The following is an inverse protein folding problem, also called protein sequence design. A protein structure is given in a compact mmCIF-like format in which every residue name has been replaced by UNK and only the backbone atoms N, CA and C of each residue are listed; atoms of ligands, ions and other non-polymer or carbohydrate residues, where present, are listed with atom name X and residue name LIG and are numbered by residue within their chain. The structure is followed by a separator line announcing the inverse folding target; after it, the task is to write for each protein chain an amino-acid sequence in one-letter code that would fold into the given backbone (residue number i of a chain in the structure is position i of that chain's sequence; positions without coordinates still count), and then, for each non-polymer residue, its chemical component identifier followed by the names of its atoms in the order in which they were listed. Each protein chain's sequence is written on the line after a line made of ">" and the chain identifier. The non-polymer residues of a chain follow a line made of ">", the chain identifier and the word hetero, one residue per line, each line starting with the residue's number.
data_IF_589632461577
#
_entry.id   IF_589632461577
#
_cell.length_a   1.000
_cell.length_b   1.000
_cell.length_c   1.000
_cell.angle_alpha   90.00
_cell.angle_beta   90.00
_cell.angle_gamma   90.00
#
_symmetry.space_group_name_H-M   'P 1'
#
loop_
_entity.id
_entity.type
_entity.pdbx_description
1 polymer ?
#
# COMPACT_ATOMS: atom_id res chain seq x y z
N UNK A 1 11.96 -19.35 4.34
CA UNK A 1 11.65 -18.55 3.57
C UNK A 1 10.53 -18.10 3.54
N UNK A 2 9.81 -17.36 3.97
CA UNK A 2 8.17 -17.38 3.98
C UNK A 2 7.35 -17.37 2.42
N UNK A 3 6.26 -17.91 2.25
CA UNK A 3 5.79 -18.17 1.06
C UNK A 3 5.18 -16.74 0.09
N UNK A 4 5.61 -17.22 -1.03
CA UNK A 4 4.90 -15.90 -1.97
C UNK A 4 3.60 -15.23 -1.95
N UNK A 5 3.23 -13.72 -1.78
CA UNK A 5 1.89 -13.98 -1.51
C UNK A 5 1.96 -12.77 -3.15
N UNK A 6 1.49 -13.57 -3.71
CA UNK A 6 0.35 -12.50 -4.93
C UNK A 6 -0.52 -12.18 -4.70
N UNK A 7 -0.99 -10.69 -4.34
CA UNK A 7 -2.09 -10.21 -3.58
C UNK A 7 -2.96 -9.32 -4.97
N UNK A 8 -4.11 -8.68 -4.62
CA UNK A 8 -5.27 -8.24 -5.80
C UNK A 8 -4.82 -6.65 -4.57
N UNK A 9 -4.30 -6.15 -5.57
CA UNK A 9 -4.53 -4.17 -5.20
C UNK A 9 -6.18 -3.93 -5.56
N UNK A 10 -6.94 -3.86 -4.03
CA UNK A 10 -8.26 -3.15 -4.34
C UNK A 10 -8.98 -1.32 -4.48
N UNK A 11 -9.02 -1.27 -6.19
CA UNK A 11 -8.78 0.14 -5.97
C UNK A 11 -10.47 1.04 -5.31
N UNK A 12 -10.00 1.44 -4.46
CA UNK A 12 -11.11 1.99 -4.10
C UNK A 12 -11.83 3.33 -4.29
N UNK A 13 -11.03 4.35 -5.06
CA UNK A 13 -10.92 5.20 -5.86
C UNK A 13 -12.16 4.64 -6.89
N UNK A 14 -12.01 3.79 -7.89
CA UNK A 14 -12.59 2.99 -8.84
C UNK A 14 -13.78 2.28 -8.43
N UNK A 15 -13.74 1.49 -7.48
CA UNK A 15 -14.70 0.51 -7.08
C UNK A 15 -15.73 1.10 -5.92
N UNK A 16 -17.22 0.93 -5.93
CA UNK A 16 -18.11 0.89 -4.84
C UNK A 16 -17.35 -0.06 -3.73
N UNK A 17 -17.80 0.30 -2.44
CA UNK A 17 -17.53 -0.37 -1.43
C UNK A 17 -17.95 -2.50 -2.03
N UNK A 18 -18.90 -2.64 -1.93
CA UNK A 18 -19.94 -3.60 -1.61
C UNK A 18 -18.93 -4.46 -3.90
N UNK A 19 -18.67 -3.58 -4.57
CA UNK A 19 -17.72 -4.43 -5.50
C UNK A 19 -16.33 -4.79 -5.56
N UNK A 20 -15.89 -3.71 -4.84
CA UNK A 20 -14.37 -4.02 -4.16
C UNK A 20 -14.21 -5.11 -3.48
N UNK A 21 -15.06 -5.53 -2.23
CA UNK A 21 -15.43 -6.84 -1.82
C UNK A 21 -15.20 -7.66 -2.58
N UNK A 22 -16.21 -7.90 -3.84
CA UNK A 22 -16.56 -9.05 -4.39
C UNK A 22 -15.90 -9.17 -5.53
N UNK A 23 -14.70 -7.94 -6.00
CA UNK A 23 -13.31 -8.60 -6.55
C UNK A 23 -12.77 -8.70 -5.90
N UNK A 24 -12.05 -8.86 -4.54
CA UNK A 24 -11.38 -9.33 -3.59
C UNK A 24 -11.90 -10.45 -3.72
N UNK A 25 -12.73 -11.33 -3.14
CA UNK A 25 -13.37 -12.65 -3.06
C UNK A 25 -13.29 -13.44 -4.29
N UNK A 26 -13.64 -13.13 -5.65
CA UNK A 26 -13.41 -13.60 -6.87
C UNK A 26 -11.76 -13.84 -6.92
N UNK A 27 -10.80 -12.62 -6.63
CA UNK A 27 -9.53 -12.79 -7.01
C UNK A 27 -8.99 -13.94 -6.30
N UNK A 28 -9.31 -13.77 -4.86
CA UNK A 28 -8.46 -15.06 -4.31
C UNK A 28 -9.41 -16.61 -4.86
N UNK A 29 -10.49 -16.91 -5.45
CA UNK A 29 -11.08 -18.02 -5.95
C UNK A 29 -10.05 -17.93 -7.11
N UNK A 30 -9.45 -16.97 -7.78
CA UNK A 30 -8.64 -17.93 -8.82
C UNK A 30 -7.24 -17.10 -8.50
N UNK A 31 -6.71 -17.58 -7.17
CA UNK A 31 -5.53 -18.03 -7.10
C UNK A 31 -4.83 -16.82 -6.06
N UNK A 32 -5.14 -15.45 -6.24
CA UNK A 32 -4.41 -14.21 -5.43
C UNK A 32 -4.55 -14.53 -3.80
N UNK A 33 -3.53 -14.05 -3.01
CA UNK A 33 -3.19 -14.95 -1.68
C UNK A 33 -3.34 -13.50 -0.89
N UNK A 34 -3.59 -12.18 -1.35
CA UNK A 34 -4.12 -11.14 -0.31
C UNK A 34 -4.59 -10.10 -1.24
N UNK A 35 -5.01 -9.01 -0.12
CA UNK A 35 -5.88 -7.83 -0.46
C UNK A 35 -5.22 -6.71 0.17
N UNK A 36 -4.47 -5.93 -1.26
CA UNK A 36 -4.00 -4.43 -0.42
C UNK A 36 -5.28 -3.64 -1.04
N UNK A 37 -5.49 -2.34 0.19
CA UNK A 37 -6.03 -1.11 -0.66
C UNK A 37 -5.73 0.12 0.03
N UNK A 38 -5.64 1.24 -0.94
CA UNK A 38 -5.02 2.45 -0.48
C UNK A 38 -6.37 3.58 0.46
N UNK A 39 -5.80 4.02 1.28
CA UNK A 39 -6.77 4.82 2.41
C UNK A 39 -6.66 6.14 1.58
N UNK A 40 -7.87 6.62 0.65
CA UNK A 40 -8.08 7.66 0.19
C UNK A 40 -9.36 8.19 0.46
N UNK A 41 -9.67 9.84 0.31
CA UNK A 41 -10.19 10.64 0.96
C UNK A 41 -10.91 10.94 -0.49
N UNK A 42 -10.07 11.21 -1.42
CA UNK A 42 -10.44 11.40 -2.76
C UNK A 42 -10.05 10.38 -3.84
N UNK A 43 -10.93 10.55 -5.18
CA UNK A 43 -10.03 9.59 -5.97
C UNK A 43 -8.56 10.79 -6.70
N UNK A 44 -7.82 9.72 -7.17
CA UNK A 44 -7.08 10.43 -8.20
C UNK A 44 -8.25 11.97 -9.31
N UNK A 45 -8.22 11.17 -9.71
CA UNK A 45 -8.95 11.80 -11.01
C UNK A 45 -11.03 11.92 -11.08
N UNK A 46 -11.56 12.93 -10.83
CA UNK A 46 -12.85 12.92 -11.06
C UNK A 46 -13.60 11.39 -11.61
N UNK A 47 -13.34 11.41 -12.82
CA UNK A 47 -13.47 10.19 -13.65
C UNK A 47 -13.71 8.84 -12.64
N UNK A 48 -12.78 8.83 -11.80
CA UNK A 48 -12.58 7.37 -10.86
C UNK A 48 -13.94 7.23 -9.83
N UNK A 49 -14.62 8.56 -9.56
CA UNK A 49 -15.76 8.44 -9.00
C UNK A 49 -16.42 7.96 -7.41
N UNK A 50 -15.10 6.94 -6.87
CA UNK A 50 -15.31 6.84 -5.74
C UNK A 50 -14.21 6.95 -4.46
N UNK A 51 -14.39 6.85 -3.35
CA UNK A 51 -13.23 7.05 -1.92
C UNK A 51 -14.00 6.17 -0.79
N UNK A 52 -13.92 4.99 -0.76
CA UNK A 52 -14.73 4.30 0.44
C UNK A 52 -13.41 4.14 1.05
N UNK A 53 -13.73 4.52 2.97
CA UNK A 53 -12.91 3.93 3.94
C UNK A 53 -12.40 2.55 3.68
N UNK A 54 -11.19 2.69 3.80
CA UNK A 54 -10.08 1.31 3.80
C UNK A 54 -10.46 0.40 4.74
N UNK A 55 -10.67 1.04 5.89
CA UNK A 55 -10.82 -0.29 7.19
C UNK A 55 -12.19 -0.62 7.16
N UNK A 56 -13.51 -0.02 7.32
CA UNK A 56 -14.91 -0.63 6.71
C UNK A 56 -14.15 -1.80 5.66
N UNK A 57 -13.78 -1.58 4.04
CA UNK A 57 -13.65 -2.42 3.50
C UNK A 57 -12.70 -3.59 3.83
N UNK A 58 -11.89 -3.60 4.25
CA UNK A 58 -10.94 -4.55 4.82
C UNK A 58 -11.39 -5.29 6.12
N UNK A 59 -12.66 -4.93 6.67
CA UNK A 59 -13.08 -5.45 7.37
C UNK A 59 -14.32 -6.45 7.25
N UNK A 60 -15.04 -6.14 5.35
CA UNK A 60 -15.85 -7.25 4.97
C UNK A 60 -15.33 -7.82 4.27
N UNK A 61 -13.53 -7.33 3.48
CA UNK A 61 -12.89 -8.34 3.07
C UNK A 61 -12.26 -9.67 3.78
N UNK A 62 -12.03 -9.38 5.01
CA UNK A 62 -11.63 -10.62 6.03
C UNK A 62 -12.56 -11.81 5.92
N UNK A 63 -14.06 -11.02 6.22
CA UNK A 63 -15.72 -11.69 6.11
C UNK A 63 -15.55 -12.87 5.03
N UNK A 64 -14.57 -12.35 3.82
CA UNK A 64 -15.14 -13.01 2.43
C UNK A 64 -13.70 -13.84 1.56
N UNK A 65 -13.13 -13.82 2.85
CA UNK A 65 -11.56 -13.88 2.13
C UNK A 65 -10.98 -14.87 3.43
N UNK A 66 -9.72 -15.46 2.83
CA UNK A 66 -8.60 -16.33 4.00
C UNK A 66 -7.42 -15.63 3.75
N UNK A 67 -6.84 -14.95 2.66
CA UNK A 67 -5.53 -14.17 2.37
C UNK A 67 -5.05 -13.02 3.34
N UNK A 68 -4.13 -12.57 3.26
CA UNK A 68 -3.75 -11.64 4.21
C UNK A 68 -4.43 -9.96 4.11
N UNK A 69 -3.82 -9.35 4.24
CA UNK A 69 -4.80 -7.99 4.28
C UNK A 69 -4.35 -7.10 5.10
N UNK A 70 -4.02 -5.49 4.39
CA UNK A 70 -3.61 -4.77 4.64
C UNK A 70 -3.98 -3.13 4.14
N UNK A 71 -3.59 -1.94 4.91
CA UNK A 71 -4.04 -0.61 3.99
C UNK A 71 -2.63 -0.33 3.19
N UNK A 72 -2.89 0.05 1.98
CA UNK A 72 -1.44 -0.06 1.20
C UNK A 72 -1.62 1.44 0.23
N UNK A 73 -1.89 2.81 1.52
CA UNK A 73 -1.10 2.67 2.87
C UNK A 73 -1.89 3.91 3.59
N UNK A 74 -2.19 3.62 5.01
CA UNK A 74 -2.86 4.73 6.00
C UNK A 74 -1.46 5.58 6.19
N UNK A 75 -2.18 7.32 6.47
CA UNK A 75 -1.03 8.03 6.94
C UNK A 75 -1.77 7.93 8.22
N UNK A 76 -0.84 8.03 9.24
CA UNK A 76 -1.12 8.28 10.78
C UNK A 76 -1.10 9.63 11.46
N UNK A 77 -0.73 10.65 10.40
CA UNK A 77 -0.55 12.07 11.14
C UNK A 77 -0.85 12.93 10.81
N UNK A 78 -2.36 12.85 10.20
CA UNK A 78 -2.83 14.17 9.58
C UNK A 78 -4.43 13.88 10.17
N UNK A 79 -5.25 13.24 9.05
CA UNK A 79 -6.42 12.77 9.25
C UNK A 79 -6.98 12.14 10.38
N UNK A 80 -5.89 10.77 10.96
CA UNK A 80 -5.94 10.59 11.73
C UNK A 80 -4.84 10.95 13.11
N UNK A 81 -5.48 10.71 14.50
CA UNK A 81 -4.52 10.81 15.21
C UNK A 81 -3.98 9.14 15.42
N UNK A 82 -2.40 8.86 15.46
CA UNK A 82 -1.95 7.48 15.91
C UNK A 82 -2.65 6.24 16.73
N UNK A 83 -3.30 6.85 18.05
CA UNK A 83 -3.91 5.58 18.28
C UNK A 83 -5.18 5.43 17.59
N UNK A 84 -6.02 6.10 17.06
CA UNK A 84 -7.09 5.77 16.23
C UNK A 84 -6.30 4.73 15.12
N UNK A 85 -5.31 5.14 14.10
CA UNK A 85 -4.74 3.94 13.60
C UNK A 85 -4.73 2.55 14.27
N UNK A 86 -4.00 2.76 15.13
CA UNK A 86 -3.11 1.24 16.15
C UNK A 86 -4.44 1.13 16.91
N UNK A 87 -6.08 1.63 17.36
CA UNK A 87 -7.35 0.55 17.37
C UNK A 87 -7.88 -0.14 16.72
N UNK A 88 -8.17 0.79 15.32
CA UNK A 88 -8.21 0.26 13.90
C UNK A 88 -7.77 -1.15 13.76
N UNK A 89 -6.26 -1.00 13.84
CA UNK A 89 -5.44 -1.91 12.77
C UNK A 89 -5.29 -3.34 14.34
N UNK A 90 -5.34 -3.04 15.21
CA UNK A 90 -5.93 -3.85 16.45
C UNK A 90 -6.65 -4.93 16.82
N UNK A 91 -7.85 -4.02 16.23
CA UNK A 91 -9.10 -4.76 15.89
C UNK A 91 -9.38 -5.88 14.51
N UNK A 92 -8.71 -5.14 13.70
CA UNK A 92 -8.97 -5.85 12.37
C UNK A 92 -7.93 -7.07 12.32
N UNK A 93 -6.57 -7.39 13.03
CA UNK A 93 -5.99 -8.15 13.36
C UNK A 93 -6.94 -9.04 14.63
N UNK A 94 -7.43 -8.37 15.57
CA UNK A 94 -8.19 -9.84 16.66
C UNK A 94 -9.29 -10.13 15.40
N UNK A 95 -9.70 -9.50 14.52
CA UNK A 95 -11.02 -10.11 13.87
C UNK A 95 -10.28 -11.03 12.93
N UNK A 96 -8.51 -11.21 12.09
CA UNK A 96 -8.40 -12.37 11.39
C UNK A 96 -7.26 -12.36 12.11
N UNK A 97 -6.89 -13.12 12.73
CA UNK A 97 -5.40 -13.49 13.59
C UNK A 97 -4.38 -13.55 12.31
N UNK A 98 -3.45 -13.36 12.29
CA UNK A 98 -2.17 -13.44 11.80
C UNK A 98 -2.40 -12.98 10.29
N UNK A 99 -3.35 -11.97 9.59
CA UNK A 99 -3.60 -11.87 8.46
C UNK A 99 -3.42 -10.56 8.23
N UNK A 100 -3.59 -9.62 8.92
CA UNK A 100 -3.50 -8.20 8.93
C UNK A 100 -2.39 -7.51 8.99
N UNK A 101 -1.39 -6.38 8.23
CA UNK A 101 -0.36 -5.94 8.61
C UNK A 101 -1.09 -4.22 8.25
N UNK A 102 0.04 -3.24 8.98
CA UNK A 102 -0.25 -2.30 8.98
C UNK A 102 0.51 -1.58 8.10
N UNK A 103 0.39 -1.16 7.18
CA UNK A 103 1.12 -0.20 5.67
C UNK A 103 0.64 1.48 6.18
N UNK A 104 1.86 2.17 6.66
CA UNK A 104 1.93 3.57 7.03
C UNK A 104 2.63 4.32 6.04
N UNK A 105 2.51 5.73 5.62
CA UNK A 105 2.72 6.27 4.53
C UNK A 105 2.72 7.86 5.04
N UNK A 106 3.88 8.74 4.69
CA UNK A 106 3.77 10.49 5.09
C UNK A 106 2.75 11.00 4.83
N UNK A 107 1.78 10.33 4.06
CA UNK A 107 0.62 11.48 3.26
C UNK A 107 0.66 12.15 2.03
N UNK A 108 -0.52 12.38 1.52
CA UNK A 108 -0.13 13.20 0.33
C UNK A 108 -1.35 14.32 0.11
N UNK A 109 -0.95 15.17 0.27
CA UNK A 109 -2.07 16.36 0.14
C UNK A 109 -3.49 16.02 -0.66
N UNK A 110 -3.44 15.39 -1.22
CA UNK A 110 -4.83 14.89 -1.77
C UNK A 110 -5.73 14.46 -0.97
N UNK A 111 -4.96 14.02 -0.26
CA UNK A 111 -6.36 13.04 0.95
C UNK A 111 -5.90 13.64 1.99
N UNK A 112 -5.22 14.72 2.35
CA UNK A 112 -4.81 14.77 4.51
C UNK A 112 -5.17 16.64 4.62
N UNK A 113 -5.95 17.47 3.18
CA UNK A 113 -5.68 18.77 3.17
C UNK A 113 -7.02 19.05 3.69
N UNK A 114 -7.89 17.72 3.66
CA UNK A 114 -9.33 18.24 3.76
C UNK A 114 -10.02 17.98 5.53
N UNK A 115 -9.08 18.29 6.38
CA UNK A 115 -9.43 18.53 7.48
C UNK A 115 -8.70 20.20 8.10
N UNK A 116 -8.04 20.53 6.94
CA UNK A 116 -7.80 21.98 6.56
C UNK A 116 -6.12 21.80 7.42
N UNK A 117 -5.18 23.20 7.96
CA UNK A 117 -3.87 23.18 8.62
C UNK A 117 -3.21 23.47 7.57
N UNK A 118 -2.09 22.92 7.95
CA UNK A 118 -0.84 23.40 7.13
C UNK A 118 -0.30 22.55 6.64
N UNK A 119 0.01 21.82 5.18
CA UNK A 119 0.86 20.88 4.61
C UNK A 119 2.18 20.99 4.82
N UNK A 120 2.68 20.40 5.55
CA UNK A 120 4.07 20.54 6.02
C UNK A 120 5.30 19.78 4.74
N UNK A 121 6.43 20.32 4.62
CA UNK A 121 7.61 19.74 3.95
C UNK A 121 8.11 18.38 3.24
N UNK A 122 8.13 17.58 2.99
CA UNK A 122 8.56 16.16 3.04
C UNK A 122 8.92 15.64 4.42
N UNK A 123 10.56 16.28 4.55
CA UNK A 123 10.64 16.34 5.95
C UNK A 123 9.97 16.16 7.00
N UNK A 124 9.89 17.31 7.53
CA UNK A 124 8.43 16.99 8.29
C UNK A 124 7.60 15.67 8.31
N UNK A 125 7.10 15.59 7.43
CA UNK A 125 5.66 14.88 7.06
C UNK A 125 6.44 13.43 7.29
N UNK A 126 7.41 13.13 6.92
CA UNK A 126 8.49 11.94 7.34
C UNK A 126 8.54 11.96 8.80
N UNK A 127 9.16 12.85 9.41
CA UNK A 127 9.60 12.82 11.14
C UNK A 127 7.89 12.60 11.77
N UNK A 128 7.26 13.48 11.11
CA UNK A 128 5.52 13.16 11.64
C UNK A 128 5.05 11.54 12.13
N UNK A 129 4.98 10.81 10.60
CA UNK A 129 5.42 9.86 10.78
C UNK A 129 5.97 8.47 11.35
N UNK A 130 7.07 8.87 11.20
CA UNK A 130 7.58 7.86 12.68
C UNK A 130 7.63 8.45 14.08
N UNK A 131 7.41 9.33 14.53
CA UNK A 131 6.90 9.86 15.75
C UNK A 131 5.48 8.80 15.80
N UNK A 132 4.36 9.26 14.58
CA UNK A 132 3.63 8.23 14.66
C UNK A 132 3.62 6.78 14.52
N UNK A 133 4.67 6.30 14.20
CA UNK A 133 5.15 4.64 14.41
C UNK A 133 5.72 4.48 16.04
N UNK A 134 6.06 5.36 16.41
CA UNK A 134 6.05 5.17 17.70
C UNK A 134 5.17 4.81 18.74
N UNK A 135 4.32 5.76 18.60
CA UNK A 135 2.99 5.83 19.18
C UNK A 135 2.15 4.67 19.47
N UNK A 136 2.46 4.19 18.23
CA UNK A 136 1.68 2.98 17.93
C UNK A 136 2.36 1.80 18.39
N UNK A 137 3.44 1.61 17.83
CA UNK A 137 3.99 0.74 18.35
C UNK A 137 4.32 0.70 20.19
N UNK A 138 3.95 1.34 20.87
CA UNK A 138 4.43 2.10 22.28
C UNK A 138 2.70 1.65 23.02
N UNK A 139 1.79 2.04 21.66
CA UNK A 139 0.64 1.61 22.11
C UNK A 139 0.31 -0.38 22.42
N UNK A 140 0.78 -0.62 21.01
CA UNK A 140 0.96 -1.94 21.36
C UNK A 140 1.75 -2.71 22.05
N UNK A 141 2.75 -2.55 22.26
CA UNK A 141 3.83 -3.71 23.34
C UNK A 141 2.94 -3.11 24.59
N UNK A 142 2.69 -1.66 25.43
CA UNK A 142 1.76 -1.87 26.79
C UNK A 142 0.55 -2.81 26.69
N UNK A 143 -0.39 -2.50 25.31
CA UNK A 143 -1.39 -3.00 25.19
C UNK A 143 -1.30 -4.54 25.78
N UNK A 144 -0.40 -5.35 25.13
CA UNK A 144 -0.28 -6.35 25.12
C UNK A 144 0.01 -6.82 26.99
N UNK A 145 1.20 -6.15 27.45
CA UNK A 145 1.61 -6.27 28.32
C UNK A 145 0.77 -6.10 29.76
N UNK A 146 -0.87 -5.49 29.18
CA UNK A 146 -1.63 -5.07 30.15
C UNK A 146 -1.38 -4.21 30.93
N UNK A 147 -0.65 -2.90 30.47
CA UNK A 147 -0.16 -1.86 30.92
C UNK A 147 -0.70 -0.44 30.32
N UNK A 148 -0.95 0.41 31.27
CA UNK A 148 -1.61 2.07 30.08
C UNK A 148 0.36 2.33 29.89
N UNK A 149 -0.22 3.61 29.01
CA UNK A 149 1.14 4.49 28.38
C UNK A 149 0.67 5.37 28.11
N UNK A 150 1.54 6.37 28.23
CA UNK A 150 1.06 8.04 27.90
C UNK A 150 2.63 8.16 26.63
N UNK A 151 2.42 9.64 26.09
CA UNK A 151 3.23 9.58 25.03
C UNK A 151 3.12 11.05 24.94
N UNK A 152 4.37 11.95 25.24
CA UNK A 152 4.52 13.27 25.09
C UNK A 152 5.58 13.87 23.70
N UNK A 153 5.29 13.55 22.88
CA UNK A 153 6.29 14.09 21.32
C UNK A 153 6.10 15.65 21.24
N UNK A 154 7.03 15.90 20.03
CA UNK A 154 6.69 17.00 19.26
C UNK A 154 5.48 17.12 18.26
N UNK A 155 4.97 16.29 17.76
CA UNK A 155 3.32 16.11 17.00
C UNK A 155 2.31 15.51 17.64
N UNK A 156 2.35 14.49 18.44
CA UNK A 156 1.43 13.98 19.24
C UNK A 156 1.46 13.90 20.46
N UNK A 157 0.39 13.59 21.12
CA UNK A 157 0.03 13.52 22.61
C UNK A 157 -0.73 12.49 23.05
N UNK A 158 -0.54 11.28 23.97
CA UNK A 158 -1.34 10.84 24.25
C UNK A 158 -1.29 10.47 25.63
N UNK A 159 -2.43 10.78 26.01
CA UNK A 159 -2.39 10.51 27.45
C UNK A 159 -2.97 9.26 28.08
N UNK A 160 -2.31 8.72 29.79
CA UNK A 160 -2.47 7.55 30.02
C UNK A 160 -3.33 6.49 29.68
N UNK A 161 -3.03 5.59 28.87
CA UNK A 161 -4.36 4.83 28.29
C UNK A 161 -3.65 3.64 27.74
N UNK A 162 -4.37 2.71 27.19
CA UNK A 162 -4.07 1.18 26.55
C UNK A 162 -5.12 1.17 25.49
N UNK A 163 -5.37 0.02 24.37
CA UNK A 163 -6.35 -0.82 23.57
C UNK A 163 -6.56 -1.94 24.89
N UNK A 164 -7.66 -1.85 24.82
CA UNK A 164 -8.85 -2.75 25.11
C UNK A 164 -9.09 -3.88 24.51
N UNK A 165 -9.30 -3.86 22.68
CA UNK A 165 -9.05 -4.85 21.91
C UNK A 165 -7.36 -4.93 21.57
N UNK A 166 -7.08 -6.00 21.87
CA UNK A 166 -5.78 -6.38 21.44
C UNK A 166 -5.41 -7.79 21.55
N UNK A 167 -5.04 -8.12 20.07
CA UNK A 167 -4.16 -9.43 19.57
C UNK A 167 -3.35 -9.78 20.06
N UNK A 168 -2.84 -11.25 20.61
CA UNK A 168 -1.94 -11.45 21.35
C UNK A 168 -0.55 -11.44 20.77
N UNK A 169 -0.50 -11.11 19.49
CA UNK A 169 0.62 -11.04 18.53
C UNK A 169 0.03 -9.87 17.85
N UNK A 170 0.86 -8.18 17.96
CA UNK A 170 0.69 -7.10 17.15
C UNK A 170 0.42 -7.44 15.75
N UNK A 171 -0.11 -6.64 14.60
CA UNK A 171 0.26 -6.54 13.62
C UNK A 171 1.45 -5.59 13.09
N UNK A 172 2.25 -6.38 12.49
CA UNK A 172 3.50 -5.69 11.80
C UNK A 172 3.49 -4.59 11.25
N UNK A 173 3.85 -3.56 11.61
CA UNK A 173 4.21 -2.14 10.95
C UNK A 173 4.72 -1.52 9.81
N UNK A 174 4.22 -2.11 8.45
CA UNK A 174 5.37 -2.01 7.55
C UNK A 174 5.43 -0.24 7.01
N UNK A 175 6.15 0.13 6.39
CA UNK A 175 6.59 1.90 5.66
C UNK A 175 6.45 1.69 4.53
N UNK A 176 5.52 2.70 3.42
CA UNK A 176 6.10 2.79 2.36
C UNK A 176 7.25 4.12 1.78
N UNK A 177 7.88 4.17 1.09
CA UNK A 177 8.82 4.80 0.83
C UNK A 177 9.44 4.36 -0.55
N UNK A 178 10.01 5.43 -1.42
CA UNK A 178 10.88 5.66 -2.63
C UNK A 178 12.28 6.12 -2.54
N UNK A 179 12.50 6.75 -1.01
CA UNK A 179 13.63 7.32 -0.77
C UNK A 179 14.74 6.57 0.31
N UNK A 180 15.79 6.85 -0.46
CA UNK A 180 16.77 6.08 0.66
C UNK A 180 16.60 6.47 2.35
N UNK A 181 16.84 7.61 2.21
CA UNK A 181 17.09 8.73 3.78
C UNK A 181 15.84 7.47 4.67
N UNK A 182 14.77 8.02 4.16
CA UNK A 182 13.22 6.80 5.04
C UNK A 182 13.27 5.54 4.70
N UNK A 183 13.86 4.65 3.66
CA UNK A 183 14.02 3.24 3.71
C UNK A 183 14.92 3.08 5.25
N UNK A 184 16.07 3.55 5.04
CA UNK A 184 17.09 3.26 6.41
C UNK A 184 16.18 3.55 7.91
N UNK A 185 15.60 4.89 7.82
CA UNK A 185 14.63 5.14 8.97
C UNK A 185 13.38 3.55 9.43
N UNK A 186 13.28 3.47 8.13
CA UNK A 186 12.24 2.23 8.16
C UNK A 186 12.58 1.09 8.47
N UNK A 187 14.22 0.46 8.36
CA UNK A 187 14.44 -0.88 8.78
C UNK A 187 14.80 -0.32 10.41
N UNK A 188 15.19 0.69 10.52
CA UNK A 188 15.56 0.72 11.97
C UNK A 188 14.14 0.81 13.11
N UNK A 189 12.96 1.70 12.55
CA UNK A 189 11.52 2.18 13.21
C UNK A 189 10.12 1.00 13.02
N UNK A 190 10.75 0.29 11.70
CA UNK A 190 9.33 -0.42 11.46
C UNK A 190 9.76 -1.68 11.61
N UNK A 191 8.62 -3.11 10.62
CA UNK A 191 9.01 -4.02 10.59
C UNK A 191 8.90 -4.92 9.17
N UNK A 192 8.62 -3.89 8.27
CA UNK A 192 9.17 -4.26 7.11
C UNK A 192 9.04 -2.64 5.98
N UNK A 193 8.94 -2.95 5.07
CA UNK A 193 9.14 -1.60 4.16
C UNK A 193 7.97 -2.15 2.53
N UNK A 194 7.39 -1.26 2.27
CA UNK A 194 6.59 -1.03 1.33
C UNK A 194 6.70 -0.10 0.62
N UNK A 195 6.78 -0.24 -1.57
CA UNK A 195 7.27 0.64 -2.24
C UNK A 195 6.71 0.25 -3.46
N UNK A 196 6.57 0.75 -4.73
CA UNK A 196 6.11 0.87 -6.09
C UNK A 196 7.00 0.50 -7.00
N UNK A 197 6.28 0.15 -7.88
CA UNK A 197 7.13 -0.60 -9.03
C UNK A 197 8.31 0.16 -9.66
N UNK A 198 9.55 0.29 -9.48
CA UNK A 198 10.59 1.44 -10.15
C UNK A 198 11.85 0.51 -10.78
N UNK A 199 12.46 0.80 -11.66
CA UNK A 199 14.10 0.25 -12.15
C UNK A 199 14.01 -0.47 -10.93
N UNK A 200 14.94 -2.16 -10.99
CA UNK A 200 15.19 -3.07 -9.89
C UNK A 200 16.59 -2.29 -9.18
N UNK A 201 17.53 -1.32 -10.02
CA UNK A 201 18.44 -0.79 -9.49
C UNK A 201 18.79 0.29 -8.59
N UNK A 202 17.36 0.71 -8.46
CA UNK A 202 16.83 1.61 -7.43
C UNK A 202 16.22 0.86 -6.50
N UNK A 203 15.79 0.22 -6.58
CA UNK A 203 14.89 -0.60 -5.42
C UNK A 203 16.01 -1.61 -4.90
N UNK A 204 17.11 -1.93 -5.64
CA UNK A 204 18.00 -2.85 -5.02
C UNK A 204 18.59 -1.54 -3.96
N UNK A 205 19.15 -0.35 -4.11
CA UNK A 205 19.96 0.70 -3.60
C UNK A 205 18.66 1.08 -2.50
N UNK A 206 17.79 1.01 -2.43
CA UNK A 206 16.73 1.34 -1.74
C UNK A 206 16.57 -0.10 -0.55
N UNK A 207 16.80 -1.54 -0.89
CA UNK A 207 16.65 -2.46 0.06
C UNK A 207 18.42 -2.52 0.88
N UNK A 208 18.92 -2.70 0.38
CA UNK A 208 20.69 -1.94 0.85
C UNK A 208 20.35 -0.88 2.06
N UNK A 209 19.76 0.40 1.76
CA UNK A 209 19.43 1.15 2.56
C UNK A 209 18.49 0.69 4.23
N UNK A 210 17.45 0.07 3.48
CA UNK A 210 16.79 -0.35 4.74
C UNK A 210 17.43 -1.59 5.64
N UNK A 211 18.07 -2.31 4.59
CA UNK A 211 18.79 -3.51 5.68
C UNK A 211 20.14 -2.66 6.64
N UNK A 212 20.23 -1.67 5.94
CA UNK A 212 21.53 -0.84 6.68
C UNK A 212 20.69 -0.44 8.00
N UNK A 213 19.98 0.04 8.07
CA UNK A 213 18.80 0.53 8.97
C UNK A 213 18.33 -0.74 10.30
N UNK A 214 18.28 -1.75 9.53
CA UNK A 214 17.61 -2.70 10.60
C UNK A 214 18.64 -3.42 11.25
N UNK A 215 20.11 -3.24 10.41
CA UNK A 215 21.06 -3.78 11.28
C UNK A 215 21.82 -2.98 12.03
N UNK A 216 21.45 -1.26 12.21
CA UNK A 216 21.59 -0.83 13.31
C UNK A 216 20.99 -1.08 14.46
N UNK A 217 19.60 -1.53 14.16
CA UNK A 217 18.89 -1.75 15.10
C UNK A 217 18.59 -3.13 15.40
N UNK A 218 19.53 -3.93 15.32
CA UNK A 218 20.00 -5.57 15.25
C UNK A 218 18.63 -6.11 15.40
N UNK A 219 18.32 -5.52 14.05
CA UNK A 219 16.63 -6.64 13.02
C UNK A 219 17.84 -7.44 12.17
N UNK A 220 17.51 -8.41 11.89
CA UNK A 220 17.89 -9.11 10.60
C UNK A 220 16.71 -8.67 9.43
N UNK A 221 17.27 -8.10 8.63
CA UNK A 221 16.78 -7.71 7.51
C UNK A 221 15.90 -8.42 6.60
N UNK A 222 16.64 -10.17 6.18
CA UNK A 222 16.45 -10.84 5.38
C UNK A 222 14.66 -11.69 6.16
N UNK A 223 14.76 -11.33 7.45
CA UNK A 223 13.11 -12.11 7.90
C UNK A 223 12.42 -10.83 8.21
N UNK A 224 12.56 -9.43 7.61
CA UNK A 224 11.55 -8.40 7.60
C UNK A 224 10.82 -8.63 6.26
N UNK A 225 9.73 -8.06 6.24
CA UNK A 225 8.37 -8.35 5.22
C UNK A 225 9.40 -6.99 4.07
N UNK A 226 8.86 -7.36 2.16
CA UNK A 226 9.42 -6.31 1.73
C UNK A 226 8.46 -6.45 0.40
N UNK A 227 7.17 -5.59 0.09
CA UNK A 227 5.62 -5.53 -0.25
C UNK A 227 5.81 -4.45 -1.38
N UNK A 228 5.86 -5.12 -2.53
CA UNK A 228 5.46 -4.43 -3.60
C UNK A 228 4.06 -3.97 -4.17
N UNK A 229 3.78 -2.89 -4.53
CA UNK A 229 2.37 -2.93 -5.49
C UNK A 229 2.86 -2.07 -6.68
N UNK A 230 2.11 -3.20 -7.74
CA UNK A 230 2.57 -3.16 -9.04
C UNK A 230 1.83 -2.55 -9.98
N UNK A 231 1.86 -1.20 -10.64
CA UNK A 231 1.01 -1.00 -11.62
C UNK A 231 1.21 -1.58 -12.81
N UNK A 232 0.01 -2.08 -13.47
CA UNK A 232 0.33 -2.70 -14.87
C UNK A 232 -1.32 -2.34 -15.90
N UNK A 233 -1.63 -2.38 -16.58
CA UNK A 233 -2.74 -2.09 -17.55
C UNK A 233 -2.59 -3.65 -18.31
N UNK A 234 -3.39 -4.50 -17.97
CA UNK A 234 -3.95 -5.72 -18.90
C UNK A 234 -5.61 -5.35 -19.93
N UNK A 235 -5.78 -5.85 -20.81
CA UNK A 235 -6.69 -5.52 -21.55
C UNK A 235 -6.61 -6.67 -23.03
N UNK A 236 -8.06 -7.11 -23.37
CA UNK A 236 -7.60 -7.98 -24.84
C UNK A 236 -6.78 -7.61 -25.72
N UNK A 237 -6.44 -6.54 -25.73
CA UNK A 237 -5.88 -5.61 -26.81
C UNK A 237 -4.80 -4.96 -26.21
N UNK A 238 -3.77 -4.78 -27.08
CA UNK A 238 -2.57 -3.45 -26.62
C UNK A 238 -3.24 -2.03 -26.51
N UNK A 239 -4.28 -1.61 -27.38
CA UNK A 239 -5.05 -0.47 -27.67
C UNK A 239 -5.95 -0.15 -26.24
N UNK A 240 -6.41 -1.49 -26.57
CA UNK A 240 -7.32 -1.39 -25.10
C UNK A 240 -6.84 -1.28 -23.71
N UNK A 241 -5.25 -1.85 -23.43
CA UNK A 241 -4.73 -1.51 -22.59
C UNK A 241 -3.66 -0.46 -21.93
N UNK A 242 -3.72 0.07 -23.10
CA UNK A 242 -2.89 1.52 -23.33
C UNK A 242 -4.41 2.16 -23.15
N UNK A 243 -5.47 2.35 -23.82
CA UNK A 243 -6.73 3.89 -22.97
C UNK A 243 -6.96 3.60 -21.82
N UNK A 244 -7.01 1.85 -21.34
CA UNK A 244 -7.47 1.78 -19.96
C UNK A 244 -6.03 2.70 -18.90
N UNK A 245 -4.79 2.50 -19.16
CA UNK A 245 -3.36 3.42 -18.43
C UNK A 245 -4.07 4.82 -19.00
N UNK A 246 -4.08 5.21 -20.29
CA UNK A 246 -4.78 6.62 -20.11
C UNK A 246 -5.58 7.93 -19.35
N UNK A 247 -6.95 6.85 -19.35
CA UNK A 247 -7.89 7.19 -18.71
C UNK A 247 -8.24 6.94 -17.24
N UNK A 248 -7.72 5.61 -16.56
CA UNK A 248 -7.74 5.31 -15.72
C UNK A 248 -6.52 5.70 -14.64
N UNK A 249 -5.30 5.77 -14.82
CA UNK A 249 -4.20 5.93 -14.64
C UNK A 249 -3.48 6.78 -14.71
N UNK A 250 -3.58 7.69 -15.42
CA UNK A 250 -2.16 9.08 -15.93
C UNK A 250 -1.53 9.22 -15.08
N UNK A 251 -1.47 9.03 -13.94
CA UNK A 251 -0.39 9.43 -12.60
C UNK A 251 0.57 8.65 -13.04
N UNK A 252 0.54 7.17 -13.51
CA UNK A 252 1.69 6.44 -13.80
C UNK A 252 2.43 6.73 -14.91
N UNK A 253 1.92 7.74 -16.32
CA UNK A 253 2.74 8.61 -16.68
C UNK A 253 3.41 9.89 -16.28
N UNK A 254 2.80 10.57 -15.35
CA UNK A 254 3.64 11.87 -14.88
C UNK A 254 4.79 11.76 -14.14
N UNK A 255 5.47 12.54 -14.20
CA UNK A 255 7.63 12.47 -14.18
C UNK A 255 7.42 13.79 -12.79
N UNK A 256 6.78 13.96 -12.35
CA UNK A 256 6.83 14.49 -11.37
C UNK A 256 6.45 14.59 -9.87
N UNK A 257 6.71 15.09 -8.71
CA UNK A 257 6.45 15.06 -7.61
C UNK A 257 4.68 15.08 -7.36
N UNK A 258 4.04 14.37 -6.94
CA UNK A 258 2.55 14.17 -6.67
C UNK A 258 2.21 14.16 -5.21
N UNK A 259 2.78 14.45 -4.29
CA UNK A 259 2.31 14.49 -3.01
C UNK A 259 1.90 15.79 -2.39
N UNK A 260 1.90 16.87 -3.17
CA UNK A 260 1.66 18.42 -2.70
C UNK A 260 0.21 18.97 -3.44
N UNK A 261 -0.27 18.02 -4.41
CA UNK A 261 -1.59 18.28 -5.20
C UNK A 261 -2.99 17.71 -4.07
N UNK A 262 -3.72 18.82 -4.12
CA UNK A 262 -4.80 18.81 -3.41
C UNK A 262 -5.71 18.55 -3.60
N UNK A 263 -5.96 18.05 -5.58
CA UNK A 263 -7.39 18.29 -5.86
C UNK A 263 -7.80 17.32 -7.00
N UNK A 264 -8.34 16.19 -7.11
CA UNK A 264 -8.60 15.80 -8.18
C UNK A 264 -8.68 16.24 -9.62
N UNK A 265 -9.07 17.28 -9.68
CA UNK A 265 -9.09 18.33 -10.80
C UNK A 265 -7.86 18.89 -11.40
N UNK A 266 -6.96 19.29 -10.22
CA UNK A 266 -5.44 19.66 -10.82
C UNK A 266 -5.02 18.21 -11.24
N UNK A 267 -4.99 17.19 -10.49
CA UNK A 267 -4.88 15.78 -11.76
C UNK A 267 -5.20 15.58 -12.92
N UNK A 268 -6.44 15.80 -13.05
CA UNK A 268 -7.41 15.74 -14.09
C UNK A 268 -6.55 16.54 -14.95
N UNK A 269 -6.68 17.86 -15.03
CA UNK A 269 -5.35 18.78 -16.22
C UNK A 269 -4.13 18.51 -16.48
N UNK A 270 -3.80 17.79 -15.31
CA UNK A 270 -1.75 17.12 -15.39
C UNK A 270 -2.50 16.04 -16.45
N UNK A 271 -3.24 15.37 -16.09
CA UNK A 271 -3.32 13.98 -17.25
C UNK A 271 -3.65 14.38 -18.37
N UNK A 272 -4.47 15.32 -18.84
CA UNK A 272 -4.29 15.91 -20.42
C UNK A 272 -2.80 16.11 -21.21
N UNK A 273 -1.43 16.35 -20.06
CA UNK A 273 -0.61 16.43 -21.04
C UNK A 273 -0.19 14.80 -20.66
N UNK A 274 -0.26 13.80 -20.09
CA UNK A 274 0.25 12.66 -20.60
C UNK A 274 0.10 11.70 -21.62
N UNK A 275 1.00 11.53 -22.33
CA UNK A 275 1.31 10.81 -23.89
C UNK A 275 1.68 9.41 -23.49
N UNK A 276 1.01 8.45 -24.03
CA UNK A 276 1.41 7.33 -24.27
C UNK A 276 3.15 6.70 -24.05
N UNK A 277 3.81 7.46 -24.58
CA UNK A 277 5.44 7.47 -24.24
C UNK A 277 5.79 7.49 -23.03
N UNK A 278 5.06 8.13 -22.10
CA UNK A 278 5.22 8.46 -20.71
C UNK A 278 5.56 7.44 -19.39
N UNK A 279 4.59 6.43 -20.21
CA UNK A 279 4.31 5.06 -19.75
C UNK A 279 5.81 4.67 -19.63
N UNK A 280 6.22 4.30 -20.82
CA UNK A 280 7.97 3.52 -20.86
C UNK A 280 8.52 3.41 -19.54
N UNK A 281 8.88 1.89 -19.42
CA UNK A 281 9.82 1.77 -18.46
C UNK A 281 9.03 1.76 -16.84
N UNK A 282 8.20 2.69 -16.90
CA UNK A 282 7.25 2.82 -16.11
C UNK A 282 5.71 1.93 -15.72
N UNK A 283 4.90 1.25 -16.40
CA UNK A 283 3.94 0.34 -15.91
C UNK A 283 3.70 -0.83 -17.24
N UNK A 284 3.93 -1.91 -17.01
CA UNK A 284 3.53 -2.86 -18.16
C UNK A 284 1.94 -2.98 -18.97
N UNK A 285 2.09 -2.18 -19.94
CA UNK A 285 1.16 -2.05 -20.80
C UNK A 285 0.88 -3.12 -21.62
N UNK A 286 0.09 -4.23 -21.81
CA UNK A 286 0.18 -5.29 -22.86
C UNK A 286 -0.79 -6.18 -23.23
N UNK A 287 -1.54 -6.64 -23.70
CA UNK A 287 -2.32 -7.85 -23.59
C UNK A 287 -1.50 -9.06 -23.61
N UNK A 288 -0.75 -9.46 -23.69
CA UNK A 288 0.28 -10.78 -23.47
C UNK A 288 0.48 -10.97 -21.72
N UNK A 289 -0.18 -12.40 -21.29
CA UNK A 289 0.32 -12.65 -20.05
C UNK A 289 0.79 -12.67 -20.13
N UNK A 290 2.32 -13.37 -20.61
CA UNK A 290 3.02 -13.40 -20.34
C UNK A 290 4.40 -12.50 -20.18
N UNK A 291 4.11 -11.35 -21.24
CA UNK A 291 4.92 -10.44 -20.52
C UNK A 291 4.66 -9.41 -19.40
N UNK A 292 3.75 -9.87 -18.49
CA UNK A 292 3.38 -9.46 -17.23
C UNK A 292 3.97 -10.24 -16.80
N UNK A 293 3.71 -11.56 -16.14
CA UNK A 293 4.23 -12.75 -15.68
C UNK A 293 6.12 -12.25 -15.85
N UNK A 294 6.53 -11.97 -16.79
CA UNK A 294 8.03 -11.70 -16.83
C UNK A 294 8.27 -10.41 -15.79
N UNK A 295 7.79 -9.51 -16.01
CA UNK A 295 7.66 -8.31 -15.15
C UNK A 295 7.75 -8.62 -13.44
N UNK A 296 6.39 -9.27 -13.43
CA UNK A 296 5.96 -9.43 -12.21
C UNK A 296 7.41 -10.67 -11.67
N UNK A 297 8.17 -11.48 -12.54
CA UNK A 297 8.76 -12.52 -11.48
C UNK A 297 10.34 -11.74 -11.47
N UNK A 298 10.69 -10.57 -12.18
CA UNK A 298 11.49 -9.80 -12.04
C UNK A 298 12.04 -8.91 -10.79
N UNK A 299 10.31 -8.96 -9.99
CA UNK A 299 10.51 -8.25 -9.07
C UNK A 299 10.59 -9.29 -7.48
N UNK A 300 9.96 -10.75 -7.80
CA UNK A 300 10.17 -11.96 -7.13
C UNK A 300 11.33 -12.36 -7.05
N UNK A 301 12.22 -11.86 -7.97
CA UNK A 301 13.57 -12.31 -8.07
C UNK A 301 14.59 -11.70 -7.20
N UNK A 302 14.07 -10.07 -7.05
CA UNK A 302 14.59 -9.25 -6.30
C UNK A 302 15.01 -9.61 -5.10
N UNK A 303 13.98 -10.20 -4.59
CA UNK A 303 13.48 -10.57 -3.08
C UNK A 303 12.41 -9.84 -2.31
N UNK A 304 11.10 -9.45 -3.37
CA UNK A 304 9.94 -9.36 -2.50
C UNK A 304 9.22 -10.46 -2.10
N UNK A 305 8.33 -10.19 -1.24
CA UNK A 305 8.03 -11.68 0.00
C UNK A 305 6.33 -11.28 -0.53
N UNK A 306 6.00 -10.13 -0.98
CA UNK A 306 4.70 -9.98 -0.93
C UNK A 306 4.30 -8.96 -2.49
N UNK A 307 3.64 -9.22 -3.47
CA UNK A 307 3.44 -8.43 -4.57
C UNK A 307 1.57 -8.16 -4.91
N UNK A 308 1.38 -7.04 -4.75
CA UNK A 308 -0.14 -6.60 -5.06
C UNK A 308 -0.12 -6.26 -6.25
N UNK A 309 -1.02 -6.82 -7.42
CA UNK A 309 -1.55 -6.36 -8.81
C UNK A 309 -2.35 -5.38 -8.71
N UNK A 310 -1.87 -4.35 -9.24
CA UNK A 310 -3.16 -3.41 -9.42
C UNK A 310 -2.98 -3.43 -10.91
N UNK A 311 -4.01 -3.94 -11.54
CA UNK A 311 -4.38 -3.73 -12.92
C UNK A 311 -5.80 -2.26 -13.14
N UNK A 312 -5.11 -1.53 -13.62
CA UNK A 312 -5.65 -0.13 -13.85
C UNK A 312 -7.16 -0.09 -14.47
N UNK A 313 -7.39 -1.29 -15.22
CA UNK A 313 -8.39 -0.85 -16.26
C UNK A 313 -9.73 -1.50 -15.59
N UNK A 314 -10.63 -0.89 -15.81
CA UNK A 314 -11.86 -1.53 -14.80
C UNK A 314 -12.63 -2.78 -15.23
N UNK A 315 -11.77 -4.11 -16.44
CA UNK A 315 -12.32 -4.93 -16.89
C UNK A 315 -11.72 -6.01 -16.08
N UNK A 316 -11.84 -5.62 -14.20
CA UNK A 316 -11.31 -6.75 -13.34
C UNK A 316 -11.58 -7.95 -13.17
N UNK A 317 -12.74 -8.42 -13.67
CA UNK A 317 -13.00 -9.63 -13.90
C UNK A 317 -11.86 -10.90 -14.47
N UNK A 318 -12.30 -10.15 -15.96
CA UNK A 318 -11.58 -10.67 -17.06
C UNK A 318 -10.49 -10.72 -17.02
N UNK A 319 -9.55 -9.69 -16.10
CA UNK A 319 -8.15 -9.98 -15.99
C UNK A 319 -7.82 -11.09 -14.52
N UNK A 320 -8.85 -11.00 -13.68
CA UNK A 320 -8.33 -11.97 -12.44
C UNK A 320 -8.80 -13.34 -12.88
N UNK A 321 -9.83 -13.94 -14.13
CA UNK A 321 -9.93 -14.73 -14.51
C UNK A 321 -8.36 -15.37 -15.34
N UNK A 322 -8.20 -14.37 -16.12
CA UNK A 322 -6.57 -14.47 -17.09
C UNK A 322 -5.45 -14.74 -16.43
N UNK A 323 -5.33 -13.80 -15.26
CA UNK A 323 -4.34 -13.82 -14.76
C UNK A 323 -3.99 -15.26 -13.64
N UNK A 324 -5.37 -15.49 -12.75
CA UNK A 324 -5.30 -16.73 -12.01
C UNK A 324 -5.01 -17.61 -12.60
N UNK A 325 -5.14 -17.97 -14.04
CA UNK A 325 -4.98 -18.88 -15.17
C UNK A 325 -4.23 -19.25 -15.81
N UNK A 326 -3.10 -18.17 -16.12
CA UNK A 326 -2.15 -18.32 -17.13
C UNK A 326 -0.63 -17.35 -16.62
N UNK A 327 -1.24 -16.45 -15.63
CA UNK A 327 0.25 -15.52 -15.17
C UNK A 327 0.50 -16.36 -13.54
N UNK A 328 -0.18 -16.34 -12.27
CA UNK A 328 0.08 -16.55 -10.99
C UNK A 328 0.72 -18.46 -11.15
N UNK A 329 -0.30 -19.56 -11.08
CA UNK A 329 0.71 -20.73 -11.32
C UNK A 329 1.80 -20.76 -11.88
N UNK A 330 2.52 -19.75 -12.91
CA UNK A 330 3.89 -19.97 -13.75
C UNK A 330 4.87 -19.13 -12.63
N UNK A 331 4.47 -18.00 -11.77
CA UNK A 331 5.35 -17.87 -11.04
C UNK A 331 6.35 -18.41 -9.84
N UNK A 332 7.87 -18.22 -9.29
CA UNK A 332 8.29 -19.31 -9.20
C UNK A 332 9.02 -17.56 -8.09
N UNK A 333 9.63 -19.02 -7.19
CA UNK A 333 10.35 -17.93 -5.97
C UNK A 333 11.99 -18.87 -5.57
#
# INVERSE_FOLDING_TARGET
>A
MADLTVGYAAMLEQFGPREAVELTALAEQHGFSGCMAADHFQPWVPAQGQASFVWNVLAAVGERTTGDLGPGVTCPSFRFHPAMVAQDSATLEAMYPGRHWLGVGAGEALNEHIIGGYWPEAGERSTRMFEAIEVIKKLFDASVAGKDVKHQGRFFTLETTRLWTMPETPPPVLVATAGPVNAKRTGKYADGIITVGAPLEKIGGLFDKFAEGAREAGKDPDAMPKVLQLHLSWAETDEQALTNAMTEWPNGGMKFAKADIRSPHHFEAMAALVRPEDFAGRMVISADPDVHRAEIQRYVDLGFDRVYLHNVGRNQREWIEVFGRDVLPKLQR
#
